data_IF_871413969717
#
_entry.id   IF_871413969717
#
_cell.length_a   1.000
_cell.length_b   1.000
_cell.length_c   1.000
_cell.angle_alpha   90.00
_cell.angle_beta   90.00
_cell.angle_gamma   90.00
#
_symmetry.space_group_name_H-M   'P 1'
#
loop_
_entity.id
_entity.type
_entity.pdbx_description
1 polymer ?
#
# COMPACT_ATOMS: atom_id res chain seq x y z
N UNK A 1 -25.67 -25.55 -28.85
CA UNK A 1 -26.02 -24.13 -27.85
C UNK A 1 -25.64 -22.80 -28.85
N UNK A 2 -26.47 -22.01 -28.72
CA UNK A 2 -26.66 -21.00 -29.48
C UNK A 2 -25.35 -20.72 -29.96
N UNK A 3 -24.63 -19.91 -30.89
CA UNK A 3 -23.81 -19.50 -31.47
C UNK A 3 -23.17 -18.14 -30.12
N UNK A 4 -24.07 -17.35 -29.66
CA UNK A 4 -23.65 -16.86 -28.55
C UNK A 4 -23.41 -17.19 -27.40
N UNK A 5 -24.13 -18.53 -26.88
CA UNK A 5 -23.22 -18.63 -25.42
C UNK A 5 -22.03 -19.45 -25.87
N UNK A 6 -21.68 -20.19 -26.65
CA UNK A 6 -20.56 -20.51 -27.02
C UNK A 6 -19.38 -19.14 -27.38
N UNK A 7 -19.71 -18.02 -27.86
CA UNK A 7 -18.91 -16.69 -27.76
C UNK A 7 -18.83 -16.17 -26.47
N UNK A 8 -20.23 -16.85 -25.57
CA UNK A 8 -19.46 -15.70 -23.91
C UNK A 8 -19.04 -16.64 -23.37
N UNK A 9 -18.87 -18.08 -23.33
CA UNK A 9 -18.01 -18.92 -22.51
C UNK A 9 -16.82 -18.50 -23.27
N UNK A 10 -16.70 -18.65 -24.00
CA UNK A 10 -14.92 -18.06 -24.96
C UNK A 10 -14.12 -16.73 -24.28
N UNK A 11 -14.88 -15.81 -24.37
CA UNK A 11 -15.17 -14.72 -23.80
C UNK A 11 -14.82 -14.80 -22.24
N UNK A 12 -15.49 -15.48 -21.20
CA UNK A 12 -15.22 -15.42 -20.12
C UNK A 12 -14.11 -16.68 -19.72
N UNK A 13 -13.60 -17.61 -20.11
CA UNK A 13 -12.28 -18.41 -20.52
C UNK A 13 -11.56 -17.69 -20.99
N UNK A 14 -11.37 -16.75 -21.72
CA UNK A 14 -10.06 -15.38 -22.17
C UNK A 14 -9.89 -14.60 -20.70
N UNK A 15 -10.92 -14.41 -20.24
CA UNK A 15 -10.92 -13.32 -18.75
C UNK A 15 -10.25 -13.91 -18.03
N UNK A 16 -10.79 -15.17 -17.18
CA UNK A 16 -10.25 -15.97 -16.58
C UNK A 16 -8.95 -16.36 -16.75
N UNK A 17 -8.45 -16.88 -17.33
CA UNK A 17 -7.18 -17.08 -17.90
C UNK A 17 -6.16 -15.70 -18.11
N UNK A 18 -6.31 -14.63 -18.38
CA UNK A 18 -5.83 -13.71 -18.07
C UNK A 18 -5.67 -13.22 -16.92
N UNK A 19 -6.55 -13.23 -15.53
CA UNK A 19 -6.53 -12.49 -14.64
C UNK A 19 -5.55 -14.13 -13.59
N UNK A 20 -5.10 -15.70 -14.78
CA UNK A 20 -4.22 -16.87 -13.92
C UNK A 20 -3.03 -16.04 -14.47
N UNK A 21 -2.77 -15.63 -15.72
CA UNK A 21 -2.04 -15.24 -16.40
C UNK A 21 -1.20 -13.85 -15.34
N UNK A 22 -2.06 -12.71 -14.39
CA UNK A 22 -1.46 -11.87 -14.07
C UNK A 22 -1.24 -12.05 -12.53
N UNK A 23 -2.20 -12.92 -11.83
CA UNK A 23 -1.84 -13.28 -10.44
C UNK A 23 -0.57 -14.46 -10.62
N UNK A 24 -0.05 -15.28 -11.67
CA UNK A 24 1.16 -15.46 -12.06
C UNK A 24 2.40 -15.03 -11.92
N UNK A 25 2.10 -13.71 -12.16
CA UNK A 25 3.53 -12.76 -12.81
C UNK A 25 3.46 -11.38 -11.13
N UNK A 26 2.52 -11.87 -10.62
CA UNK A 26 2.12 -10.72 -9.24
C UNK A 26 3.58 -10.68 -8.41
N UNK A 27 4.10 -11.87 -8.27
CA UNK A 27 5.45 -11.72 -7.94
C UNK A 27 6.38 -11.22 -8.10
N UNK A 28 6.89 -11.46 -9.44
CA UNK A 28 7.90 -10.38 -10.12
C UNK A 28 8.24 -9.03 -9.94
N UNK A 29 6.93 -8.54 -9.26
CA UNK A 29 7.33 -7.25 -8.81
C UNK A 29 8.17 -7.28 -7.02
N UNK A 30 7.75 -8.29 -6.25
CA UNK A 30 8.96 -8.48 -5.40
C UNK A 30 10.04 -9.16 -5.69
N UNK A 31 10.10 -9.75 -6.74
CA UNK A 31 11.09 -10.26 -6.84
C UNK A 31 12.51 -9.67 -7.42
N UNK A 32 11.69 -8.48 -8.35
CA UNK A 32 12.40 -7.36 -9.02
C UNK A 32 13.26 -6.64 -7.69
N UNK A 33 12.44 -6.35 -6.79
CA UNK A 33 12.88 -5.52 -5.31
C UNK A 33 14.24 -6.52 -5.26
N UNK A 34 13.89 -7.64 -4.54
CA UNK A 34 14.92 -8.28 -4.14
C UNK A 34 16.32 -8.25 -4.61
N UNK A 35 15.59 -8.43 -5.86
CA UNK A 35 17.22 -8.31 -7.17
C UNK A 35 17.53 -6.77 -7.34
N UNK A 36 17.15 -6.11 -6.87
CA UNK A 36 17.43 -4.49 -7.01
C UNK A 36 17.14 -3.88 -7.93
N UNK A 37 16.12 -4.47 -8.85
CA UNK A 37 16.20 -3.57 -10.08
C UNK A 37 15.25 -2.69 -9.95
N UNK A 38 15.11 -2.05 -8.66
CA UNK A 38 14.34 -0.93 -8.76
C UNK A 38 15.38 0.32 -8.05
N UNK A 39 16.80 0.20 -7.97
CA UNK A 39 17.51 0.92 -7.00
C UNK A 39 17.08 1.17 -5.37
N UNK A 40 17.75 1.53 -4.81
CA UNK A 40 17.38 2.50 -3.65
C UNK A 40 16.14 2.96 -3.22
N UNK A 41 15.39 3.29 -4.06
CA UNK A 41 14.46 4.27 -4.06
C UNK A 41 13.04 3.96 -3.53
N UNK A 42 12.94 4.72 -2.06
CA UNK A 42 11.74 4.26 -1.63
C UNK A 42 10.92 5.80 -1.62
N UNK A 43 9.73 5.64 -2.65
CA UNK A 43 9.33 6.94 -2.92
C UNK A 43 8.15 7.75 -2.36
N UNK A 44 8.85 8.96 -2.14
CA UNK A 44 7.93 9.70 -0.99
C UNK A 44 7.52 10.78 -1.91
N UNK A 45 5.80 10.67 -1.95
CA UNK A 45 5.01 11.84 -2.43
C UNK A 45 4.06 12.44 -0.67
N UNK A 46 5.01 13.16 -0.74
CA UNK A 46 4.74 14.44 0.69
C UNK A 46 3.44 14.97 0.41
N UNK A 47 2.45 14.11 0.89
CA UNK A 47 0.82 14.63 1.45
C UNK A 47 1.23 15.78 2.23
N UNK A 48 0.78 17.19 1.81
CA UNK A 48 0.69 17.86 2.62
C UNK A 48 0.54 17.39 4.54
N UNK A 49 0.54 18.20 5.18
CA UNK A 49 -0.53 18.06 6.51
C UNK A 49 -1.72 18.94 6.68
N UNK A 50 -2.61 18.51 6.74
CA UNK A 50 -4.25 19.70 6.42
C UNK A 50 -4.44 20.28 8.09
N UNK A 51 -3.18 20.01 9.04
CA UNK A 51 -3.22 21.29 10.59
C UNK A 51 -3.83 19.77 11.26
N UNK A 52 -4.55 18.91 11.40
CA UNK A 52 -4.45 17.63 12.24
C UNK A 52 -4.16 16.50 12.20
N UNK A 53 -3.72 15.67 10.69
CA UNK A 53 -3.42 14.53 10.13
C UNK A 53 -1.81 15.10 9.27
N UNK A 54 -1.40 14.09 10.17
CA UNK A 54 0.68 14.41 9.52
C UNK A 54 1.36 15.73 10.41
N UNK A 55 0.61 16.03 11.41
CA UNK A 55 1.26 16.64 12.52
C UNK A 55 1.93 15.98 13.18
N UNK A 56 3.64 16.87 13.00
CA UNK A 56 4.49 16.24 14.13
C UNK A 56 4.66 17.11 15.39
N UNK A 57 4.10 16.78 16.55
CA UNK A 57 4.20 17.64 17.62
C UNK A 57 5.94 17.37 18.61
N UNK A 58 5.96 18.22 18.96
CA UNK A 58 7.68 18.09 19.42
C UNK A 58 7.71 16.85 20.60
N UNK A 59 7.08 16.59 21.52
CA UNK A 59 7.01 15.57 21.98
C UNK A 59 5.92 14.33 22.30
N UNK A 60 5.97 13.77 20.57
CA UNK A 60 5.23 12.80 20.46
C UNK A 60 4.98 11.57 21.22
N UNK A 61 4.01 11.40 21.75
CA UNK A 61 3.39 10.05 22.52
C UNK A 61 3.08 8.52 21.69
N UNK A 62 2.97 8.45 20.86
CA UNK A 62 2.73 7.64 20.03
C UNK A 62 2.79 7.92 18.22
N UNK A 63 3.26 6.94 17.81
CA UNK A 63 3.41 7.09 16.10
C UNK A 63 1.98 5.62 15.79
N UNK A 64 1.38 6.31 14.76
CA UNK A 64 0.17 5.52 14.24
C UNK A 64 0.45 5.69 12.48
N UNK A 65 0.86 4.22 12.19
CA UNK A 65 0.58 3.63 10.99
C UNK A 65 -0.48 3.61 10.18
N UNK A 66 -1.03 4.10 9.11
CA UNK A 66 -2.55 3.92 8.81
C UNK A 66 -2.73 3.70 7.54
N UNK A 67 -2.60 2.27 7.14
CA UNK A 67 -2.50 1.36 5.79
C UNK A 67 -3.96 0.97 5.11
N UNK A 68 -4.34 1.78 4.12
CA UNK A 68 -5.42 2.29 3.57
C UNK A 68 -5.61 0.81 2.86
N UNK A 69 -6.91 0.35 3.06
CA UNK A 69 -7.35 -0.72 1.73
C UNK A 69 -6.81 -0.97 0.33
N UNK A 70 -7.40 -1.87 -0.27
CA UNK A 70 -7.18 -2.09 -1.77
C UNK A 70 -7.57 -1.04 -2.76
N UNK A 71 -8.52 -0.51 -2.56
CA UNK A 71 -8.77 1.15 -3.25
C UNK A 71 -8.08 1.96 -3.45
N UNK A 72 -6.79 2.03 -2.56
CA UNK A 72 -5.89 3.30 -2.22
C UNK A 72 -4.84 2.87 -3.86
N UNK A 73 -4.51 3.98 -4.44
CA UNK A 73 -3.45 4.41 -5.50
C UNK A 73 -2.14 5.36 -5.07
N UNK A 74 -2.76 6.45 -4.89
CA UNK A 74 -1.91 7.37 -4.07
C UNK A 74 -2.47 8.48 -3.04
N UNK A 75 -2.38 9.33 -2.49
CA UNK A 75 -2.54 10.07 -1.74
C UNK A 75 -3.89 10.58 -1.31
N UNK A 76 -4.48 11.12 -2.87
CA UNK A 76 -5.88 11.74 -3.37
C UNK A 76 -6.62 10.94 -3.09
N UNK A 77 -6.40 9.10 -3.31
CA UNK A 77 -7.43 8.08 -3.31
C UNK A 77 -8.17 7.53 -2.04
N UNK A 78 -7.30 7.84 -0.89
CA UNK A 78 -8.79 7.96 0.55
C UNK A 78 -10.09 8.10 0.54
N UNK A 79 -11.05 6.72 0.96
CA UNK A 79 -12.33 7.02 1.30
C UNK A 79 -13.17 8.27 1.78
N UNK A 80 -13.50 8.49 1.90
CA UNK A 80 -14.78 9.22 2.64
C UNK A 80 -14.98 9.21 4.06
N UNK A 81 -14.89 7.49 4.20
CA UNK A 81 -14.62 7.09 5.68
C UNK A 81 -13.67 7.23 6.47
N UNK A 82 -12.46 7.06 5.48
CA UNK A 82 -10.59 6.74 6.19
C UNK A 82 -10.23 8.13 6.25
N UNK A 83 -11.00 9.31 5.41
CA UNK A 83 -10.52 10.71 6.09
C UNK A 83 -11.12 10.88 6.90
N UNK A 84 -12.47 10.62 7.30
CA UNK A 84 -13.20 10.69 8.58
C UNK A 84 -12.79 10.41 9.70
N UNK A 85 -12.35 9.41 9.53
CA UNK A 85 -11.85 8.36 10.80
C UNK A 85 -10.42 8.81 10.94
N UNK A 86 -9.37 9.27 9.99
CA UNK A 86 -7.98 9.78 10.44
C UNK A 86 -8.47 11.46 11.14
N UNK A 87 -8.91 11.96 10.53
CA UNK A 87 -9.55 13.55 11.07
C UNK A 87 -10.24 13.37 12.55
N UNK A 88 -10.65 12.49 12.56
CA UNK A 88 -11.46 12.40 14.14
C UNK A 88 -10.33 11.26 14.93
N UNK A 89 -10.06 10.58 14.61
CA UNK A 89 -8.43 9.78 15.21
C UNK A 89 -7.20 11.13 15.47
N UNK A 90 -7.07 11.91 14.84
CA UNK A 90 -6.02 13.11 14.74
C UNK A 90 -6.40 13.95 16.04
N UNK A 91 -7.92 14.37 15.93
CA UNK A 91 -8.47 15.44 16.98
C UNK A 91 -8.58 14.58 18.21
N UNK A 92 -8.77 13.26 18.82
CA UNK A 92 -8.66 12.67 19.67
C UNK A 92 -7.53 12.43 20.58
N UNK A 93 -6.53 12.64 19.45
CA UNK A 93 -5.24 11.78 20.06
C UNK A 93 -4.15 13.05 19.76
N UNK A 94 -4.37 14.33 20.19
CA UNK A 94 -3.16 15.49 19.25
C UNK A 94 -1.75 15.25 19.73
N UNK A 95 -1.57 14.12 20.56
CA UNK A 95 0.20 14.21 21.04
C UNK A 95 0.56 12.80 20.41
N UNK A 96 -0.49 12.38 19.32
CA UNK A 96 0.19 11.24 18.47
C UNK A 96 0.28 11.74 17.20
N UNK A 97 1.41 11.20 16.24
CA UNK A 97 1.79 11.23 15.16
C UNK A 97 0.79 10.24 14.06
N UNK A 98 0.35 10.74 13.28
CA UNK A 98 -0.59 9.91 12.32
C UNK A 98 0.15 9.97 10.97
N UNK A 99 1.07 8.65 10.36
CA UNK A 99 1.28 8.51 9.15
C UNK A 99 0.08 7.73 8.52
N UNK A 100 -0.07 8.78 7.37
CA UNK A 100 -0.83 7.86 6.11
C UNK A 100 -0.85 8.01 4.54
N UNK A 101 0.80 8.23 4.95
CA UNK A 101 1.23 8.82 3.02
C UNK A 101 1.90 6.89 2.86
N UNK A 102 1.72 6.16 3.42
CA UNK A 102 2.38 4.87 3.08
C UNK A 102 1.51 3.81 2.50
N UNK A 103 1.97 3.32 1.27
CA UNK A 103 1.33 2.50 0.39
C UNK A 103 1.64 1.24 0.20
N UNK A 104 0.96 0.18 1.40
CA UNK A 104 1.57 -0.76 1.68
C UNK A 104 1.08 -2.27 0.77
N UNK A 105 0.41 -1.67 -0.20
CA UNK A 105 0.16 -2.59 -1.88
C UNK A 105 1.67 -2.52 -2.87
N UNK A 106 2.42 -1.22 -2.45
CA UNK A 106 3.63 -1.44 -3.39
C UNK A 106 4.93 -1.59 -2.65
N UNK A 107 5.84 -1.90 -3.04
CA UNK A 107 7.13 -2.86 -2.37
C UNK A 107 8.27 -1.49 -2.33
N UNK A 108 8.16 -0.51 -3.16
CA UNK A 108 8.72 0.74 -2.72
C UNK A 108 8.53 2.25 -2.44
N UNK A 109 7.09 2.03 -1.84
CA UNK A 109 6.21 3.03 -1.37
C UNK A 109 5.66 3.90 -2.51
N UNK A 110 6.05 3.59 -4.02
CA UNK A 110 5.51 4.43 -5.57
C UNK A 110 3.78 4.04 -5.43
N UNK A 111 3.38 5.28 -5.87
CA UNK A 111 2.29 5.32 -6.47
C UNK A 111 2.58 4.49 -7.72
N UNK A 112 1.55 3.59 -8.35
CA UNK A 112 1.61 3.07 -9.74
C UNK A 112 1.97 3.69 -10.70
N UNK A 113 1.54 4.76 -10.61
CA UNK A 113 2.23 5.95 -11.87
C UNK A 113 3.66 6.30 -12.03
N UNK A 114 4.38 6.12 -10.98
CA UNK A 114 5.97 6.23 -11.07
C UNK A 114 6.59 5.33 -11.11
N UNK A 115 6.18 4.02 -11.59
CA UNK A 115 7.34 2.78 -11.85
C UNK A 115 7.97 2.98 -13.81
N UNK A 116 9.33 2.74 -13.66
CA UNK A 116 10.41 3.19 -14.63
C UNK A 116 9.19 2.35 -16.25
N UNK A 117 9.51 1.24 -15.97
CA UNK A 117 9.05 0.45 -16.98
C UNK A 117 7.84 0.78 -17.16
N UNK A 118 6.76 -0.03 -16.09
CA UNK A 118 5.34 -0.43 -16.62
C UNK A 118 4.08 0.92 -16.12
N UNK A 119 4.46 1.96 -15.92
CA UNK A 119 4.52 3.20 -15.17
C UNK A 119 3.29 3.92 -15.96
N UNK A 120 3.66 3.81 -17.23
CA UNK A 120 2.93 4.42 -18.50
C UNK A 120 1.84 3.96 -18.46
N UNK A 121 1.26 2.24 -18.24
CA UNK A 121 0.10 1.56 -18.39
C UNK A 121 -0.93 2.22 -16.93
N UNK A 122 0.26 2.31 -16.32
CA UNK A 122 -0.51 3.16 -14.46
C UNK A 122 -0.93 4.50 -14.45
N UNK A 123 -0.09 5.27 -15.27
CA UNK A 123 -0.69 6.36 -15.34
C UNK A 123 -2.02 6.73 -16.39
N UNK A 124 -2.62 6.01 -17.52
CA UNK A 124 -3.33 5.78 -18.08
C UNK A 124 -4.43 5.49 -17.31
N UNK A 125 -4.23 4.06 -16.42
CA UNK A 125 -5.39 3.83 -15.83
C UNK A 125 -5.38 4.71 -14.18
N UNK A 126 -4.68 5.49 -14.19
CA UNK A 126 -4.96 6.47 -12.96
C UNK A 126 -5.70 7.39 -13.51
N UNK A 127 -5.41 7.79 -14.82
CA UNK A 127 -6.06 8.68 -15.31
C UNK A 127 -7.50 8.89 -15.68
N UNK A 128 -7.64 7.71 -16.09
CA UNK A 128 -9.28 6.72 -16.09
C UNK A 128 -9.46 6.40 -15.03
N UNK A 129 -9.35 6.88 -13.91
CA UNK A 129 -10.07 5.88 -12.45
C UNK A 129 -10.17 7.57 -12.03
N UNK A 130 -9.60 8.77 -12.35
CA UNK A 130 -9.87 10.25 -11.35
C UNK A 130 -11.15 10.49 -12.66
N UNK A 131 -10.99 10.49 -13.90
CA UNK A 131 -12.23 11.01 -14.69
C UNK A 131 -12.89 10.33 -15.84
N UNK A 132 -13.22 8.44 -14.89
CA UNK A 132 -13.93 7.84 -16.16
C UNK A 132 -14.07 6.66 -15.48
N UNK A 133 -14.24 5.34 -16.40
CA UNK A 133 -15.22 4.57 -15.65
C UNK A 133 -14.85 3.13 -15.14
N UNK A 134 -15.28 3.06 -14.21
CA UNK A 134 -14.97 1.74 -12.91
C UNK A 134 -14.29 0.46 -13.14
N UNK A 135 -14.24 0.31 -14.61
CA UNK A 135 -13.18 -0.75 -14.88
C UNK A 135 -11.69 -0.56 -14.47
N UNK A 136 -11.25 0.81 -14.70
CA UNK A 136 -9.32 0.90 -14.04
C UNK A 136 -9.56 0.82 -12.97
N UNK A 137 -10.49 1.39 -12.04
CA UNK A 137 -10.46 1.17 -10.33
C UNK A 137 -11.10 -0.02 -10.28
N UNK A 138 -11.12 -0.97 -11.12
CA UNK A 138 -11.44 -2.78 -10.59
C UNK A 138 -9.79 -3.20 -10.79
N UNK A 139 -9.57 -3.09 -11.84
CA UNK A 139 -8.12 -3.85 -12.54
C UNK A 139 -7.20 -3.13 -11.24
N UNK A 140 -6.75 -1.79 -10.47
CA UNK A 140 -6.60 -1.44 -9.54
C UNK A 140 -6.57 -2.52 -8.51
N UNK A 141 -7.92 -2.77 -7.88
CA UNK A 141 -8.07 -3.93 -6.19
C UNK A 141 -7.83 -5.43 -7.27
N UNK A 142 -8.26 -5.36 -8.24
CA UNK A 142 -7.52 -6.87 -8.49
C UNK A 142 -5.96 -6.78 -8.50
N UNK A 143 -4.66 -6.17 -8.68
CA UNK A 143 -3.45 -6.01 -8.41
C UNK A 143 -3.26 -5.54 -7.20
N UNK A 144 -4.08 -4.80 -6.18
CA UNK A 144 -3.61 -4.86 -5.09
C UNK A 144 -4.19 -6.86 -3.92
N UNK A 145 -5.41 -7.01 -4.57
CA UNK A 145 -5.43 -8.22 -3.76
C UNK A 145 -4.57 -9.31 -4.33
N UNK A 146 -3.93 -9.26 -5.45
CA UNK A 146 -2.64 -10.11 -5.78
C UNK A 146 -2.04 -9.95 -4.76
N UNK A 147 -0.99 -8.78 -4.68
CA UNK A 147 -0.51 -8.43 -3.47
C UNK A 147 -0.35 -8.89 -2.21
N UNK A 148 -1.76 -8.87 -1.67
CA UNK A 148 -1.91 -9.25 -0.61
C UNK A 148 -1.39 -10.57 -0.43
N UNK A 149 -1.94 -11.68 -1.70
CA UNK A 149 -1.65 -13.29 -1.70
C UNK A 149 -0.23 -13.39 -1.87
N UNK A 150 0.74 -12.38 -1.81
CA UNK A 150 1.74 -12.41 -2.35
C UNK A 150 2.58 -12.36 -1.53
N UNK A 151 2.07 -11.42 -0.18
CA UNK A 151 2.08 -11.43 1.30
C UNK A 151 1.99 -12.49 1.97
N UNK A 152 1.08 -13.27 1.83
CA UNK A 152 1.05 -14.66 2.40
C UNK A 152 1.30 -16.12 2.02
N UNK A 153 1.64 -15.81 0.84
CA UNK A 153 2.48 -17.04 0.16
C UNK A 153 3.88 -17.07 1.00
N UNK A 154 4.14 -18.39 1.44
CA UNK A 154 5.00 -18.82 2.02
C UNK A 154 6.38 -18.44 1.07
N UNK A 155 6.40 -18.93 -0.47
CA UNK A 155 7.85 -18.29 -0.79
C UNK A 155 7.91 -16.56 -0.86
N UNK A 156 7.26 -16.14 -0.96
CA UNK A 156 7.14 -14.59 -1.56
C UNK A 156 7.08 -13.68 -0.32
N UNK A 157 6.14 -14.32 0.66
CA UNK A 157 5.45 -13.40 1.53
C UNK A 157 7.13 -12.74 2.28
N UNK A 158 7.72 -13.19 3.00
CA UNK A 158 9.09 -13.32 3.49
C UNK A 158 9.57 -12.18 3.14
N UNK A 159 9.84 -11.61 1.64
CA UNK A 159 10.53 -10.73 0.99
C UNK A 159 9.77 -9.61 1.16
N UNK A 160 8.13 -9.55 0.58
CA UNK A 160 6.87 -8.73 0.65
C UNK A 160 6.73 -7.73 1.78
N UNK A 161 6.74 -8.67 2.75
CA UNK A 161 6.55 -8.32 4.41
C UNK A 161 7.97 -7.29 4.83
N UNK A 162 9.03 -7.76 4.45
CA UNK A 162 10.13 -7.05 4.75
C UNK A 162 10.47 -5.47 4.23
N UNK A 163 10.11 -5.89 2.71
CA UNK A 163 10.15 -4.30 2.04
C UNK A 163 8.83 -3.52 2.34
N UNK A 164 7.84 -4.16 3.01
CA UNK A 164 6.59 -3.27 3.55
C UNK A 164 7.21 -2.65 5.13
N UNK A 165 8.14 -3.39 5.66
CA UNK A 165 8.37 -3.04 7.25
C UNK A 165 9.53 -2.01 6.38
N UNK A 166 10.48 -2.03 5.58
CA UNK A 166 10.94 -0.97 5.34
C UNK A 166 10.55 0.28 4.82
N UNK A 167 9.77 0.58 4.31
CA UNK A 167 8.74 1.77 3.59
C UNK A 167 8.27 2.05 5.19
N UNK A 168 7.91 1.61 6.29
CA UNK A 168 6.82 1.64 7.16
C UNK A 168 8.26 2.37 8.29
N UNK A 169 9.31 1.71 8.39
CA UNK A 169 10.49 2.42 8.77
C UNK A 169 10.77 3.64 8.15
N UNK A 170 10.86 4.09 6.61
CA UNK A 170 11.43 4.91 6.36
C UNK A 170 10.62 6.11 6.73
N UNK A 171 8.74 5.72 6.30
CA UNK A 171 7.94 6.60 6.99
C UNK A 171 8.26 6.96 8.98
N UNK A 172 8.14 6.41 9.76
CA UNK A 172 8.63 6.24 10.76
C UNK A 172 9.66 7.63 10.78
N UNK A 173 10.69 7.66 10.01
CA UNK A 173 12.00 8.46 9.79
C UNK A 173 11.54 9.75 9.51
N UNK A 174 10.62 9.53 8.25
CA UNK A 174 10.80 11.16 7.64
C UNK A 174 9.63 11.82 8.83
N UNK A 175 8.85 11.20 9.90
CA UNK A 175 7.95 12.20 10.48
C UNK A 175 8.42 11.93 12.14
N UNK A 176 10.12 11.90 12.06
CA UNK A 176 10.76 12.14 13.04
C UNK A 176 10.77 11.07 14.27
N UNK A 177 10.38 9.71 14.11
CA UNK A 177 10.94 8.93 15.08
C UNK A 177 11.77 8.50 15.67
N UNK A 178 11.60 9.19 17.14
CA UNK A 178 12.93 8.93 17.80
C UNK A 178 13.44 7.32 18.24
N UNK A 179 14.34 7.09 17.41
CA UNK A 179 14.86 5.74 17.30
C UNK A 179 16.33 5.46 18.62
N UNK A 180 15.87 6.49 19.52
CA UNK A 180 16.96 6.42 20.78
C UNK A 180 15.80 6.13 22.08
N UNK A 181 14.51 6.78 21.80
CA UNK A 181 13.86 5.72 22.96
C UNK A 181 12.82 4.92 22.81
N UNK A 182 12.53 3.89 23.69
CA UNK A 182 11.96 2.10 23.65
C UNK A 182 10.74 3.21 24.48
N UNK A 183 10.34 3.86 24.80
CA UNK A 183 8.73 4.44 25.31
C UNK A 183 7.58 4.92 24.45
N UNK A 184 8.39 5.59 23.46
CA UNK A 184 7.22 5.95 22.19
C UNK A 184 6.78 4.64 21.24
N UNK A 185 5.19 4.33 21.99
CA UNK A 185 4.45 3.35 21.24
C UNK A 185 4.36 3.20 19.57
N UNK A 186 4.38 2.53 18.72
CA UNK A 186 3.89 2.55 17.27
C UNK A 186 2.92 1.40 17.08
N UNK A 187 1.78 2.23 16.72
CA UNK A 187 0.69 1.10 16.28
C UNK A 187 0.28 1.41 14.88
N UNK A 188 -0.05 -0.17 14.74
CA UNK A 188 -0.60 -0.32 13.06
C UNK A 188 -1.84 -0.57 12.94
N UNK A 189 -2.41 0.38 12.24
CA UNK A 189 -4.24 0.54 11.87
C UNK A 189 -3.81 -0.13 10.35
N UNK A 190 -4.28 -1.00 9.83
CA UNK A 190 -4.72 -1.75 8.31
C UNK A 190 -6.38 -2.06 8.10
N UNK A 191 -6.78 -1.34 6.99
CA UNK A 191 -8.09 -1.59 6.89
C UNK A 191 -8.14 -2.54 6.06
N UNK A 192 -9.18 -3.58 6.05
CA UNK A 192 -9.81 -5.01 5.10
C UNK A 192 -8.16 -5.45 4.67
N UNK A 193 -7.62 -6.15 3.57
CA UNK A 193 -6.42 -6.60 3.00
C UNK A 193 -4.85 -6.04 3.41
N UNK A 194 -4.94 -4.70 4.50
CA UNK A 194 -3.68 -3.95 5.02
C UNK A 194 -3.75 -4.14 6.24
N UNK A 195 -4.35 -5.02 6.39
CA UNK A 195 -4.26 -5.57 8.25
C UNK A 195 -3.54 -7.02 7.88
N UNK A 196 -3.84 -7.60 6.52
CA UNK A 196 -2.66 -9.38 6.50
C UNK A 196 -1.34 -8.40 6.13
N UNK A 197 -1.06 -7.89 5.18
CA UNK A 197 0.54 -6.58 5.43
C UNK A 197 0.58 -6.43 6.47
N UNK A 198 0.28 -5.43 7.35
CA UNK A 198 0.39 -5.01 8.73
C UNK A 198 1.20 -5.92 9.27
N UNK A 199 0.34 -7.10 9.11
CA UNK A 199 0.81 -8.50 10.27
C UNK A 199 1.77 -8.94 10.11
N UNK A 200 2.41 -9.18 8.94
CA UNK A 200 3.39 -9.90 8.16
C UNK A 200 4.72 -8.70 8.09
N UNK A 201 4.37 -7.35 8.10
CA UNK A 201 5.37 -6.51 7.78
C UNK A 201 5.52 -5.76 10.05
N UNK A 202 5.34 -6.21 10.93
CA UNK A 202 5.14 -5.96 11.84
C UNK A 202 7.13 -6.96 12.90
N UNK A 203 6.78 -8.23 12.05
CA UNK A 203 7.73 -9.07 12.07
C UNK A 203 8.90 -8.40 12.19
N UNK A 204 9.07 -7.93 11.15
CA UNK A 204 10.52 -7.22 10.66
C UNK A 204 10.63 -5.76 11.46
N UNK A 205 9.73 -5.27 11.69
CA UNK A 205 9.70 -3.58 12.12
C UNK A 205 10.35 -3.33 13.66
N UNK A 206 9.46 -4.83 13.87
CA UNK A 206 9.59 -4.86 15.68
C UNK A 206 11.34 -5.27 15.98
N UNK A 207 12.15 -5.70 14.76
CA UNK A 207 13.28 -6.17 15.03
C UNK A 207 14.21 -4.80 14.94
N UNK A 208 13.82 -3.93 14.11
CA UNK A 208 14.62 -2.77 13.30
C UNK A 208 14.26 -1.39 14.72
N UNK A 209 13.03 -1.30 15.62
CA UNK A 209 12.65 -0.45 16.13
C UNK A 209 12.72 -0.47 17.57
N UNK A 210 13.86 0.15 18.12
CA UNK A 210 14.00 0.37 19.82
C UNK A 210 12.37 -0.63 20.06
N UNK A 211 12.38 -1.83 20.65
CA UNK A 211 11.51 -1.97 21.75
C UNK A 211 11.06 -1.60 23.28
#
# INVERSE_FOLDING_TARGET
>A
MSSAVAQMLTILGLVIFGLFVWAALSPFETLGWWAGWFGDKIYDEAIPSDGYVRNVPPDARAYIIFLSGVGRVSGQTLSFREQDFLHRLAISLPDAVIIDDVFPYSINNLALTGQPIIGGIWRWALRRKLDGPQLAGLLINIRNIFQVWVSVDHRYGPLYNQATAEIMLHALLRYDYPMERTDVPIFVIGYSGAGQLAVGAMAYLREWVPG
#
